data_IF_446374745172
#
_entry.id   IF_446374745172
#
_cell.length_a   1.000
_cell.length_b   1.000
_cell.length_c   1.000
_cell.angle_alpha   90.00
_cell.angle_beta   90.00
_cell.angle_gamma   90.00
#
_symmetry.space_group_name_H-M   'P 1'
#
loop_
_entity.id
_entity.type
_entity.pdbx_description
1 polymer ?
#
# COMPACT_ATOMS: atom_id res chain seq x y z
N UNK A 1 26.22 9.58 2.17
CA UNK A 1 25.27 10.17 3.34
C UNK A 1 24.18 9.80 2.60
N UNK A 2 23.39 9.34 3.43
CA UNK A 2 21.75 9.43 3.83
C UNK A 2 21.24 10.88 4.01
N UNK A 3 21.00 11.47 2.95
CA UNK A 3 20.69 12.77 3.20
C UNK A 3 19.51 12.56 4.01
N UNK A 4 18.57 13.57 5.23
CA UNK A 4 17.57 13.59 5.60
C UNK A 4 16.25 14.10 4.43
N UNK A 5 16.75 15.05 3.29
CA UNK A 5 16.10 15.65 2.70
C UNK A 5 15.69 14.15 1.63
N UNK A 6 15.97 12.83 1.20
CA UNK A 6 16.49 12.40 0.50
C UNK A 6 14.89 11.30 1.25
N UNK A 7 14.57 10.74 2.43
CA UNK A 7 14.17 10.51 3.08
C UNK A 7 12.86 11.03 3.05
N UNK A 8 12.73 12.28 3.41
CA UNK A 8 11.49 13.38 3.20
C UNK A 8 11.13 13.49 2.04
N UNK A 9 11.90 13.43 0.72
CA UNK A 9 11.36 13.27 -0.49
C UNK A 9 10.84 11.56 -0.73
N UNK A 10 10.81 10.71 -0.24
CA UNK A 10 10.45 9.55 -0.24
C UNK A 10 8.86 9.34 0.56
N UNK A 11 8.91 10.25 1.61
CA UNK A 11 7.96 10.53 2.08
C UNK A 11 6.94 10.81 1.65
N UNK A 12 6.87 12.01 0.74
CA UNK A 12 5.78 12.98 0.10
C UNK A 12 5.57 12.57 -0.63
N UNK A 13 6.87 12.07 -1.45
CA UNK A 13 6.20 11.74 -3.18
C UNK A 13 5.78 10.15 -3.23
N UNK A 14 6.30 9.34 -2.03
CA UNK A 14 5.79 7.81 -1.64
C UNK A 14 4.01 8.22 -1.29
N UNK A 15 4.05 9.44 -0.76
CA UNK A 15 2.63 9.57 0.09
C UNK A 15 1.64 9.82 -1.20
N UNK A 16 2.37 11.34 -1.99
CA UNK A 16 1.42 11.38 -3.08
C UNK A 16 1.47 10.38 -4.69
N UNK A 17 2.24 9.33 -4.72
CA UNK A 17 1.68 8.21 -5.23
C UNK A 17 0.70 7.47 -4.69
N UNK A 18 0.79 7.17 -3.81
CA UNK A 18 -0.34 6.25 -2.70
C UNK A 18 -1.59 7.10 -2.94
N UNK A 19 -1.72 8.38 -2.93
CA UNK A 19 -2.80 9.14 -2.99
C UNK A 19 -3.54 8.86 -4.13
N UNK A 20 -2.77 9.43 -5.25
CA UNK A 20 -2.87 9.20 -6.60
C UNK A 20 -3.75 7.82 -6.93
N UNK A 21 -3.07 7.01 -6.70
CA UNK A 21 -3.35 5.69 -6.86
C UNK A 21 -4.35 4.74 -5.91
N UNK A 22 -4.68 5.36 -5.08
CA UNK A 22 -6.15 5.24 -4.24
C UNK A 22 -7.43 6.32 -4.67
N UNK A 23 -7.00 6.95 -5.12
CA UNK A 23 -8.20 7.99 -5.70
C UNK A 23 -8.92 7.54 -7.09
N UNK A 24 -7.73 6.45 -7.91
CA UNK A 24 -8.14 6.43 -9.57
C UNK A 24 -8.35 4.58 -9.09
N UNK A 25 -8.16 4.19 -8.09
CA UNK A 25 -8.27 3.29 -7.73
C UNK A 25 -9.85 2.80 -7.43
N UNK A 26 -10.13 3.74 -6.56
CA UNK A 26 -11.68 4.31 -5.80
C UNK A 26 -12.53 4.44 -7.38
N UNK A 27 -11.89 5.41 -7.99
CA UNK A 27 -13.01 6.04 -9.14
C UNK A 27 -13.15 4.58 -9.72
N UNK A 28 -12.19 3.38 -10.51
CA UNK A 28 -12.27 2.50 -10.65
C UNK A 28 -13.47 1.67 -10.97
N UNK A 29 -13.39 1.29 -8.73
CA UNK A 29 -14.63 0.70 -8.67
C UNK A 29 -16.14 0.75 -8.53
N UNK A 30 -16.37 2.63 -8.83
CA UNK A 30 -17.02 2.94 -8.86
C UNK A 30 -17.77 2.60 -10.37
N UNK A 31 -17.17 2.49 -10.96
CA UNK A 31 -17.01 2.21 -13.08
C UNK A 31 -17.52 0.44 -12.94
N UNK A 32 -16.32 0.02 -12.11
CA UNK A 32 -17.10 -1.49 -12.86
C UNK A 32 -18.07 -2.15 -12.00
N UNK A 33 -18.63 -0.78 -11.01
CA UNK A 33 -19.71 -1.40 -9.93
C UNK A 33 -19.28 -2.37 -8.84
N UNK A 34 -18.29 -2.54 -8.56
CA UNK A 34 -17.29 -3.98 -7.86
C UNK A 34 -18.27 -4.18 -6.70
N UNK A 35 -19.36 -3.64 -6.33
CA UNK A 35 -20.11 -3.79 -4.66
C UNK A 35 -21.47 -4.41 -4.94
N UNK A 36 -22.15 -4.12 -6.11
CA UNK A 36 -23.16 -4.37 -7.02
C UNK A 36 -24.10 -5.66 -5.91
N UNK A 37 -23.25 -6.58 -6.33
CA UNK A 37 -23.62 -8.40 -6.06
C UNK A 37 -23.78 -8.08 -4.05
N UNK A 38 -23.47 -7.25 -3.43
CA UNK A 38 -22.95 -7.52 -2.04
C UNK A 38 -23.71 -6.99 -1.26
N UNK A 39 -24.29 -7.60 -0.23
CA UNK A 39 -25.60 -7.36 0.90
C UNK A 39 -25.16 -5.90 1.53
N UNK A 40 -26.17 -5.22 1.51
CA UNK A 40 -25.78 -3.59 1.98
C UNK A 40 -25.07 -3.78 3.21
N UNK A 41 -25.47 -5.08 4.46
CA UNK A 41 -25.06 -5.16 5.95
C UNK A 41 -23.63 -5.77 5.49
N UNK A 42 -23.41 -6.21 4.77
CA UNK A 42 -21.43 -6.30 4.24
C UNK A 42 -20.87 -5.27 3.53
N UNK A 43 -21.98 -3.96 3.02
CA UNK A 43 -20.44 -2.61 3.10
C UNK A 43 -20.11 -1.90 4.21
N UNK A 44 -19.30 -1.95 4.48
CA UNK A 44 -18.59 -0.67 5.25
C UNK A 44 -19.53 0.62 4.69
N UNK A 45 -19.43 1.19 6.00
CA UNK A 45 -19.67 2.51 5.94
C UNK A 45 -19.26 3.52 5.47
N UNK A 46 -18.78 4.28 4.43
CA UNK A 46 -17.89 4.62 3.59
C UNK A 46 -17.68 6.22 4.15
N UNK A 47 -17.44 6.02 5.78
CA UNK A 47 -16.96 7.86 6.01
C UNK A 47 -16.08 8.83 5.79
N UNK A 48 -15.77 9.93 5.61
CA UNK A 48 -14.91 10.90 5.20
C UNK A 48 -13.72 10.23 6.54
N UNK A 49 -14.09 9.93 7.51
CA UNK A 49 -13.00 9.41 8.74
C UNK A 49 -12.59 7.86 8.33
N UNK A 50 -13.11 7.49 8.05
CA UNK A 50 -12.88 5.86 7.76
C UNK A 50 -11.48 6.06 6.48
N UNK A 51 -12.04 6.73 5.61
CA UNK A 51 -10.68 7.04 4.01
C UNK A 51 -9.28 7.94 4.90
N UNK A 52 -9.73 8.40 5.75
CA UNK A 52 -8.44 9.35 6.22
C UNK A 52 -7.55 8.24 7.44
N UNK A 53 -8.90 7.28 8.16
CA UNK A 53 -7.66 6.33 8.55
C UNK A 53 -7.21 4.77 7.43
N UNK A 54 -7.44 4.91 6.93
CA UNK A 54 -7.36 3.67 5.82
C UNK A 54 -6.10 4.24 5.25
N UNK A 55 -6.16 5.90 4.44
CA UNK A 55 -5.30 6.22 3.75
C UNK A 55 -3.55 6.31 4.95
N UNK A 56 -4.17 6.81 6.21
CA UNK A 56 -2.93 6.70 7.06
C UNK A 56 -2.28 5.22 6.99
N UNK A 57 -2.95 4.55 7.93
CA UNK A 57 -2.27 3.40 7.75
C UNK A 57 -1.78 2.93 6.33
N UNK A 58 -2.30 2.44 5.83
CA UNK A 58 -1.83 2.15 4.09
C UNK A 58 -0.51 3.70 4.10
N UNK A 59 -0.73 4.42 4.27
CA UNK A 59 0.91 5.77 4.24
C UNK A 59 2.14 5.09 5.27
N UNK A 60 1.53 4.76 6.44
CA UNK A 60 2.62 3.92 7.45
C UNK A 60 3.27 2.28 6.63
N UNK A 61 2.27 1.47 6.65
CA UNK A 61 2.78 0.38 5.86
C UNK A 61 3.35 0.24 4.72
N UNK A 62 2.56 1.41 3.85
CA UNK A 62 3.10 1.00 2.16
C UNK A 62 4.24 1.85 1.69
N UNK A 63 4.58 3.45 2.74
CA UNK A 63 5.56 4.13 2.28
C UNK A 63 6.37 4.31 3.74
N UNK A 64 5.98 4.42 4.80
CA UNK A 64 6.91 4.86 5.88
C UNK A 64 7.98 3.51 6.45
N UNK A 65 6.96 2.57 6.32
CA UNK A 65 7.91 0.99 6.59
C UNK A 65 8.90 1.00 5.89
N UNK A 66 8.38 0.97 4.29
CA UNK A 66 9.62 0.51 3.33
C UNK A 66 10.52 1.51 3.16
N UNK A 67 10.53 2.81 3.15
CA UNK A 67 11.60 4.18 3.32
C UNK A 67 12.55 3.79 4.41
N UNK A 68 12.06 3.92 6.00
CA UNK A 68 13.19 3.58 7.24
C UNK A 68 13.75 2.16 6.67
N UNK A 69 12.90 0.99 6.33
CA UNK A 69 13.58 0.06 6.13
C UNK A 69 14.81 0.27 4.72
N UNK A 70 14.81 0.61 4.02
CA UNK A 70 15.89 0.95 2.74
C UNK A 70 16.74 1.76 3.71
N UNK A 71 16.23 2.75 4.41
CA UNK A 71 17.49 3.91 5.36
C UNK A 71 18.76 2.79 5.86
N UNK A 72 17.70 1.73 6.88
CA UNK A 72 18.44 1.10 7.64
C UNK A 72 19.47 -0.20 7.09
N UNK A 73 18.67 -1.13 5.48
CA UNK A 73 19.31 -1.53 5.22
C UNK A 73 20.82 -1.16 3.83
N UNK A 74 20.25 0.08 3.28
CA UNK A 74 21.63 0.72 3.01
C UNK A 74 22.74 0.93 3.64
N UNK A 75 22.36 1.13 4.96
CA UNK A 75 23.40 1.44 6.01
C UNK A 75 24.08 0.19 6.35
N UNK A 76 23.61 -0.91 6.76
CA UNK A 76 23.78 -2.14 7.68
C UNK A 76 24.49 -3.06 6.12
N UNK A 77 23.51 -2.92 4.65
CA UNK A 77 24.07 -4.46 3.93
C UNK A 77 24.34 -3.40 3.03
N UNK A 78 25.73 -3.31 2.09
CA UNK A 78 26.34 -2.50 1.04
C UNK A 78 25.83 -3.74 -0.45
N UNK A 79 24.91 -3.60 -0.57
CA UNK A 79 24.02 -4.70 -1.18
C UNK A 79 23.13 -3.57 -2.40
N UNK A 80 23.48 -3.61 -3.65
CA UNK A 80 22.60 -2.92 -4.39
C UNK A 80 21.33 -2.60 -4.01
N UNK A 81 20.65 -1.34 -4.08
CA UNK A 81 20.18 -0.67 -3.08
C UNK A 81 18.28 -1.51 -3.44
N UNK A 82 18.16 -2.08 -4.41
CA UNK A 82 16.59 -2.53 -5.10
C UNK A 82 16.24 -3.80 -4.39
N UNK A 83 17.35 -4.27 -4.02
CA UNK A 83 16.80 -6.15 -3.68
C UNK A 83 16.24 -5.88 -2.14
N UNK A 84 17.16 -5.55 -1.30
CA UNK A 84 16.62 -5.59 0.44
C UNK A 84 15.47 -4.70 0.22
N UNK A 85 15.27 -3.46 -0.41
CA UNK A 85 13.99 -3.04 -0.22
C UNK A 85 12.72 -3.62 -0.99
N UNK A 86 12.62 -4.30 -1.92
CA UNK A 86 11.79 -4.88 -2.16
C UNK A 86 11.45 -6.36 -1.75
N UNK A 87 12.60 -6.91 -0.79
CA UNK A 87 12.09 -7.65 0.27
C UNK A 87 11.78 -7.27 1.48
N UNK A 88 12.03 -6.27 1.77
CA UNK A 88 11.56 -5.40 2.68
C UNK A 88 9.92 -4.99 2.65
N UNK A 89 9.44 -4.54 1.26
CA UNK A 89 8.71 -3.76 1.04
C UNK A 89 7.67 -5.24 0.89
N UNK A 90 7.87 -6.47 0.63
CA UNK A 90 7.47 -7.71 0.35
C UNK A 90 6.27 -8.10 1.48
N UNK A 91 7.62 -8.14 2.45
CA UNK A 91 7.37 -8.24 4.00
C UNK A 91 6.64 -7.66 5.05
N UNK A 92 6.68 -6.36 4.21
CA UNK A 92 6.08 -5.59 4.81
C UNK A 92 4.22 -5.88 4.30
N UNK A 93 4.08 -6.19 3.07
CA UNK A 93 2.54 -6.55 2.44
C UNK A 93 2.56 -7.67 2.79
N UNK A 94 3.42 -8.58 3.13
CA UNK A 94 3.09 -9.72 3.52
C UNK A 94 2.58 -10.07 5.08
N UNK A 95 2.89 -9.38 5.72
CA UNK A 95 2.98 -8.72 7.16
C UNK A 95 1.28 -7.74 7.19
N UNK A 96 1.35 -7.15 6.60
CA UNK A 96 -0.09 -5.99 6.71
C UNK A 96 -1.04 -6.75 6.27
N UNK A 97 -0.71 -7.29 4.95
CA UNK A 97 -2.19 -7.61 3.72
C UNK A 97 -2.68 -9.20 4.58
N UNK A 98 -1.55 -10.26 4.72
CA UNK A 98 -2.20 -11.37 5.04
C UNK A 98 -3.03 -11.69 6.89
N UNK A 99 -2.88 -10.58 7.73
CA UNK A 99 -3.58 -10.47 9.08
C UNK A 99 -5.34 -9.49 8.04
N UNK A 100 -5.43 -8.81 7.37
CA UNK A 100 -6.58 -7.98 6.71
C UNK A 100 -7.53 -9.22 6.07
N UNK A 101 -6.64 -9.96 5.30
CA UNK A 101 -6.85 -11.09 4.59
C UNK A 101 -7.11 -12.29 5.32
N UNK A 102 -6.73 -13.23 6.04
CA UNK A 102 -7.11 -14.15 6.77
C UNK A 102 -8.19 -13.37 8.12
N UNK A 103 -8.52 -12.51 8.56
CA UNK A 103 -9.50 -11.87 9.34
C UNK A 103 -10.63 -11.63 8.43
N UNK A 104 -10.83 -11.18 7.25
CA UNK A 104 -11.94 -11.06 6.30
C UNK A 104 -11.87 -12.71 5.35
N UNK A 105 -11.44 -13.29 5.28
CA UNK A 105 -11.28 -14.83 4.78
C UNK A 105 -12.20 -16.02 5.40
N UNK A 106 -12.12 -15.71 6.98
CA UNK A 106 -12.65 -16.20 7.63
C UNK A 106 -13.64 -15.87 8.41
N UNK A 107 -14.18 -14.85 8.26
CA UNK A 107 -15.59 -14.49 8.57
C UNK A 107 -16.41 -13.42 7.51
N UNK A 108 -16.32 -13.79 6.79
CA UNK A 108 -17.43 -12.78 5.80
C UNK A 108 -17.14 -13.45 4.16
N UNK A 109 -18.63 -14.11 4.14
CA UNK A 109 -18.77 -14.61 2.45
C UNK A 109 -18.79 -13.44 1.62
N UNK A 110 -17.39 -12.71 1.66
CA UNK A 110 -17.29 -12.01 0.42
C UNK A 110 -17.26 -12.86 -1.02
N UNK A 111 -17.71 -12.14 -2.11
CA UNK A 111 -17.63 -12.66 -3.48
C UNK A 111 -15.62 -12.54 -4.21
N UNK A 112 -15.85 -13.89 -4.33
CA UNK A 112 -14.39 -13.68 -4.93
C UNK A 112 -13.97 -13.15 -5.94
N UNK A 113 -15.08 -12.08 -6.27
CA UNK A 113 -14.06 -10.90 -7.33
C UNK A 113 -14.20 -9.61 -6.71
N UNK A 114 -14.93 -9.46 -5.22
CA UNK A 114 -14.60 -8.10 -4.48
C UNK A 114 -12.78 -8.32 -3.54
N UNK A 115 -12.74 -9.93 -3.30
CA UNK A 115 -11.49 -10.12 -2.55
C UNK A 115 -10.57 -9.79 -3.25
N UNK A 116 -10.97 -10.27 -4.86
CA UNK A 116 -9.64 -10.22 -5.63
C UNK A 116 -9.03 -8.76 -6.49
N UNK A 117 -10.43 -7.91 -6.20
CA UNK A 117 -10.68 -6.39 -6.91
C UNK A 117 -9.11 -5.91 -5.68
N UNK A 118 -9.55 -5.93 -4.47
CA UNK A 118 -9.02 -5.53 -2.90
C UNK A 118 -7.44 -5.75 -3.29
N UNK A 119 -7.51 -7.08 -3.85
CA UNK A 119 -6.08 -7.65 -3.73
C UNK A 119 -5.12 -6.62 -4.91
N UNK A 120 -5.88 -6.93 -5.80
CA UNK A 120 -5.55 -6.05 -7.23
C UNK A 120 -4.71 -4.55 -6.69
N UNK A 121 -5.95 -3.89 -6.08
CA UNK A 121 -5.76 -2.64 -5.20
C UNK A 121 -4.23 -2.02 -4.54
N UNK A 122 -4.35 -2.90 -3.53
CA UNK A 122 -2.94 -3.02 -2.74
C UNK A 122 -2.09 -3.40 -3.35
N UNK A 123 -1.81 -4.60 -4.87
CA UNK A 123 -1.20 -4.37 -5.40
C UNK A 123 -0.50 -3.19 -6.13
N UNK A 124 -1.32 -2.96 -6.84
CA UNK A 124 -0.88 -1.37 -7.65
C UNK A 124 -0.49 -0.15 -6.58
N UNK A 125 -1.04 -0.44 -5.57
CA UNK A 125 -0.75 0.71 -4.50
C UNK A 125 0.73 0.26 -4.12
N UNK A 126 1.04 -0.80 -3.48
CA UNK A 126 2.73 -1.17 -3.24
C UNK A 126 3.52 -1.03 -4.78
N UNK A 127 3.10 -1.51 -5.91
CA UNK A 127 3.65 -1.37 -6.78
C UNK A 127 4.32 0.01 -7.20
N UNK A 128 3.08 1.27 -7.00
CA UNK A 128 3.58 2.55 -7.14
C UNK A 128 4.85 2.93 -6.26
N UNK A 129 4.14 2.65 -5.19
CA UNK A 129 4.81 3.27 -3.82
C UNK A 129 6.42 3.09 -4.19
N UNK A 130 6.92 1.10 -4.30
CA UNK A 130 8.17 0.91 -4.74
C UNK A 130 8.26 1.43 -5.59
N UNK A 131 7.81 1.47 -6.93
CA UNK A 131 8.71 2.31 -8.13
C UNK A 131 9.11 3.62 -8.09
N UNK A 132 8.40 4.64 -6.78
CA UNK A 132 8.80 5.98 -6.72
C UNK A 132 9.64 6.06 -5.32
N UNK A 133 9.77 5.19 -4.48
CA UNK A 133 10.46 4.88 -3.59
C UNK A 133 12.12 4.49 -3.76
N UNK A 134 11.98 3.57 -5.04
CA UNK A 134 13.09 3.08 -5.66
C UNK A 134 13.70 4.04 -6.54
N UNK A 135 12.99 4.62 -7.64
CA UNK A 135 13.42 5.45 -8.39
C UNK A 135 14.49 6.42 -7.55
N UNK A 136 13.89 6.96 -6.63
CA UNK A 136 14.63 8.16 -5.80
C UNK A 136 15.65 7.70 -5.07
N UNK A 137 15.85 6.32 -4.62
CA UNK A 137 17.02 5.80 -3.99
C UNK A 137 18.16 5.42 -5.10
N UNK A 138 17.69 5.53 -6.18
CA UNK A 138 18.79 4.60 -7.47
C UNK A 138 19.39 6.29 -7.76
N UNK A 139 18.17 7.31 -7.97
CA UNK A 139 19.33 9.06 -8.04
C UNK A 139 20.66 9.71 -6.97
#
# INVERSE_FOLDING_TARGET
MISTELVVYCLVLGGAALLVVTVLYELLGRIIKASRDMPVALIEPTSPAWYLLNFVMEYLFLVAVPTFAYLVFVVALPLEGIKPALAAAVMAFTLGAAPTLLAVSVRIKLSVSYLLYILLGVLLKLAAVMATIGYLYSL
#
